data_IF_309172615264
#
_entry.id   IF_309172615264
#
_cell.length_a   1.000
_cell.length_b   1.000
_cell.length_c   1.000
_cell.angle_alpha   90.00
_cell.angle_beta   90.00
_cell.angle_gamma   90.00
#
_symmetry.space_group_name_H-M   'P 1'
#
loop_
_entity.id
_entity.type
_entity.pdbx_description
1 polymer ?
#
# COMPACT_ATOMS: atom_id res chain seq x y z
N UNK A 1 16.78 -16.04 20.20
CA UNK A 1 14.76 -15.99 20.16
C UNK A 1 14.39 -14.67 20.49
N UNK A 2 14.37 -14.73 22.14
CA UNK A 2 13.68 -14.05 23.17
C UNK A 2 14.09 -12.55 22.99
N UNK A 3 14.93 -12.38 22.70
CA UNK A 3 15.74 -11.04 21.97
C UNK A 3 15.31 -10.44 21.19
N UNK A 4 15.01 -11.32 20.14
CA UNK A 4 14.73 -10.82 18.31
C UNK A 4 13.12 -10.66 18.79
N UNK A 5 12.55 -11.09 19.52
CA UNK A 5 10.83 -11.27 19.90
C UNK A 5 10.66 -9.76 20.87
N UNK A 6 11.85 -9.39 21.37
CA UNK A 6 11.87 -8.00 22.11
C UNK A 6 11.76 -6.70 21.59
N UNK A 7 12.90 -6.96 20.64
CA UNK A 7 13.52 -5.81 19.39
C UNK A 7 12.08 -5.63 19.03
N UNK A 8 11.58 -6.66 18.16
CA UNK A 8 10.34 -6.34 17.05
C UNK A 8 9.34 -5.30 17.89
N UNK A 9 8.78 -6.19 19.38
CA UNK A 9 7.96 -5.61 19.76
C UNK A 9 8.55 -4.02 20.10
N UNK A 10 9.98 -3.69 20.33
CA UNK A 10 10.44 -2.67 20.77
C UNK A 10 10.15 -1.46 19.47
N UNK A 11 10.75 -1.65 18.27
CA UNK A 11 10.50 -1.43 17.07
C UNK A 11 8.98 -1.27 16.97
N UNK A 12 8.10 -1.93 16.99
CA UNK A 12 6.77 -1.78 16.29
C UNK A 12 6.15 -0.62 17.68
N UNK A 13 6.23 -0.44 18.58
CA UNK A 13 5.77 0.39 19.31
C UNK A 13 6.42 2.14 19.40
N UNK A 14 7.86 2.21 19.10
CA UNK A 14 8.46 3.04 18.21
C UNK A 14 7.94 4.01 17.14
N UNK A 15 7.67 2.70 16.59
CA UNK A 15 6.60 3.06 14.76
C UNK A 15 5.37 3.39 14.86
N UNK A 16 4.59 2.86 15.95
CA UNK A 16 3.20 3.33 16.42
C UNK A 16 3.18 4.94 17.34
N UNK A 17 3.87 5.30 17.82
CA UNK A 17 4.50 6.21 18.32
C UNK A 17 4.93 7.70 17.46
N UNK A 18 5.19 7.28 16.31
CA UNK A 18 5.81 7.88 15.44
C UNK A 18 4.05 7.78 14.32
N UNK A 19 3.51 6.96 14.83
CA UNK A 19 2.25 7.72 13.73
C UNK A 19 2.38 6.91 12.40
N UNK A 20 3.53 6.08 11.92
CA UNK A 20 3.54 5.27 10.95
C UNK A 20 2.80 3.97 11.01
N UNK A 21 2.77 2.83 11.88
CA UNK A 21 2.11 1.96 12.44
C UNK A 21 0.60 2.09 12.38
N UNK A 22 -0.98 2.04 12.13
CA UNK A 22 -2.09 2.00 12.54
C UNK A 22 -2.59 0.80 12.96
N UNK A 23 -1.69 -0.46 12.09
CA UNK A 23 -2.17 -1.77 11.75
C UNK A 23 -1.75 -3.11 12.50
N UNK A 24 -1.79 -4.12 12.28
CA UNK A 24 -0.81 -5.17 11.99
C UNK A 24 -0.32 -5.34 10.75
N UNK A 25 -0.62 -4.40 9.88
CA UNK A 25 0.00 -5.15 8.53
C UNK A 25 1.12 -4.18 7.74
N UNK A 26 2.21 -4.47 9.14
CA UNK A 26 3.69 -4.01 8.50
C UNK A 26 4.26 -3.03 7.06
N UNK A 27 3.48 -4.27 6.47
CA UNK A 27 4.37 -3.64 4.84
C UNK A 27 3.33 -2.62 4.29
N UNK A 28 2.48 -2.67 4.71
CA UNK A 28 0.75 -2.09 4.45
C UNK A 28 1.05 -0.55 5.02
N UNK A 29 1.26 -0.41 6.26
CA UNK A 29 1.40 0.62 7.11
C UNK A 29 2.20 1.51 6.57
N UNK A 30 3.46 1.15 6.81
CA UNK A 30 4.85 1.32 5.92
C UNK A 30 4.81 2.27 4.55
N UNK A 31 3.99 1.28 3.88
CA UNK A 31 3.69 1.51 2.45
C UNK A 31 2.86 2.98 2.38
N UNK A 32 1.92 2.94 3.03
CA UNK A 32 1.12 4.09 3.12
C UNK A 32 1.49 5.17 3.90
N UNK A 33 2.68 5.19 4.85
CA UNK A 33 3.33 6.51 5.21
C UNK A 33 4.15 6.85 4.43
N UNK A 34 5.07 5.77 3.36
CA UNK A 34 5.84 6.38 2.62
C UNK A 34 5.09 6.97 1.51
N UNK A 35 4.43 6.60 1.17
CA UNK A 35 3.72 7.34 0.25
C UNK A 35 3.02 8.69 0.22
N UNK A 36 2.36 9.01 1.75
CA UNK A 36 2.14 10.08 2.31
C UNK A 36 3.28 10.96 2.64
N UNK A 37 4.09 10.96 2.95
CA UNK A 37 5.36 11.47 3.41
C UNK A 37 6.25 12.34 1.75
N UNK A 38 6.47 11.28 0.55
CA UNK A 38 6.48 11.27 -0.30
C UNK A 38 6.09 12.18 -1.36
N UNK A 39 4.60 11.98 -1.32
CA UNK A 39 4.01 12.24 -2.28
C UNK A 39 3.10 13.51 -1.75
N UNK A 40 3.42 13.52 -0.63
CA UNK A 40 2.27 15.06 0.07
C UNK A 40 0.89 14.32 0.20
N UNK A 41 0.54 13.42 0.55
CA UNK A 41 -0.80 12.91 0.47
C UNK A 41 -1.35 13.10 2.29
N UNK A 42 -2.56 13.35 2.24
CA UNK A 42 -3.42 12.99 3.40
C UNK A 42 -3.75 11.49 3.89
N UNK A 43 -3.52 10.89 4.31
CA UNK A 43 -4.20 10.09 5.18
C UNK A 43 -5.72 10.10 5.56
N UNK A 44 -6.23 9.10 4.91
CA UNK A 44 -7.71 8.99 4.97
C UNK A 44 -8.14 8.66 6.62
N UNK A 45 -9.42 9.00 6.68
CA UNK A 45 -10.06 8.18 8.13
C UNK A 45 -10.20 6.57 8.40
N UNK A 46 -9.40 5.71 9.05
CA UNK A 46 -9.77 4.83 9.46
C UNK A 46 -10.82 3.82 9.10
N UNK A 47 -11.50 4.17 8.71
CA UNK A 47 -13.31 3.43 8.51
C UNK A 47 -13.50 4.25 6.41
N UNK A 48 -12.71 4.84 6.03
CA UNK A 48 -12.72 4.88 4.92
C UNK A 48 -12.99 4.12 4.22
N UNK A 49 -13.98 3.96 2.70
CA UNK A 49 -13.42 2.61 1.97
C UNK A 49 -13.36 3.22 0.76
N UNK A 50 -12.35 2.58 -0.34
CA UNK A 50 -11.95 2.41 -1.46
C UNK A 50 -10.65 3.16 -1.75
N UNK A 51 -10.55 4.01 -0.75
CA UNK A 51 -9.03 4.58 -0.85
C UNK A 51 -7.92 5.20 0.49
N UNK A 52 -7.27 5.32 0.13
CA UNK A 52 -6.18 5.39 1.83
C UNK A 52 -5.99 6.75 2.15
N UNK A 53 -5.73 7.20 0.92
CA UNK A 53 -5.31 9.26 1.27
C UNK A 53 -5.74 9.73 -0.14
N UNK A 54 -5.72 11.16 0.43
CA UNK A 54 -5.65 12.09 -1.21
C UNK A 54 -4.94 13.17 -1.19
N UNK A 55 -4.53 13.66 -2.50
CA UNK A 55 -3.38 14.50 -2.84
C UNK A 55 -3.74 15.97 -2.58
N UNK A 56 -3.44 16.90 -2.79
CA UNK A 56 -3.67 18.00 -2.31
C UNK A 56 -4.81 18.71 -3.48
N UNK A 57 -5.18 18.06 -4.68
CA UNK A 57 -6.80 18.86 -5.55
C UNK A 57 -8.19 17.71 -4.51
N UNK A 58 -7.47 16.87 -4.13
CA UNK A 58 -9.06 16.27 -3.18
C UNK A 58 -9.03 14.62 -4.13
N UNK A 59 -8.04 14.22 -5.44
CA UNK A 59 -8.12 13.09 -5.58
C UNK A 59 -7.90 12.28 -4.57
N UNK A 60 -8.52 10.91 -5.12
CA UNK A 60 -8.46 9.84 -4.04
C UNK A 60 -7.38 8.87 -4.35
N UNK A 61 -6.87 8.43 -3.63
CA UNK A 61 -5.08 7.82 -3.37
C UNK A 61 -5.29 6.47 -3.14
N UNK A 62 -5.65 4.59 -3.93
CA UNK A 62 -5.39 4.01 -3.15
C UNK A 62 -3.91 3.45 -3.09
N UNK A 63 -3.28 3.47 -1.91
CA UNK A 63 -2.29 2.72 -1.63
C UNK A 63 -1.50 1.07 -1.50
N UNK A 64 -0.36 0.43 -2.16
CA UNK A 64 -0.54 -0.94 -1.64
C UNK A 64 0.91 -1.37 -1.25
N UNK A 65 1.00 -1.91 -0.53
CA UNK A 65 2.54 -1.93 -0.26
C UNK A 65 3.25 -3.72 -0.88
N UNK A 66 4.09 -3.44 -1.47
CA UNK A 66 4.64 -4.99 -1.51
C UNK A 66 5.97 -5.19 -1.43
N UNK A 67 6.30 -6.03 -0.76
CA UNK A 67 7.75 -6.46 -0.05
C UNK A 67 9.05 -7.52 -0.93
N UNK A 68 9.55 -7.31 -1.11
CA UNK A 68 10.68 -8.24 -2.14
C UNK A 68 11.42 -9.10 -1.63
N UNK A 69 11.69 -10.43 -1.75
CA UNK A 69 11.34 -10.70 -3.28
C UNK A 69 10.25 -11.57 -3.15
N UNK A 70 9.09 -11.49 -1.89
CA UNK A 70 7.49 -11.50 -2.36
C UNK A 70 6.75 -10.87 -3.24
N UNK A 71 6.85 -10.51 -4.21
CA UNK A 71 5.59 -9.90 -5.08
C UNK A 71 4.19 -10.50 -5.45
N UNK A 72 3.85 -10.61 -4.09
CA UNK A 72 2.16 -11.03 -3.70
C UNK A 72 0.97 -9.76 -4.62
N UNK A 73 0.49 -10.73 -5.42
CA UNK A 73 -0.69 -9.50 -5.99
C UNK A 73 -1.04 -8.49 -5.54
N UNK A 74 -1.35 -6.91 -5.59
CA UNK A 74 -2.44 -6.30 -5.16
C UNK A 74 -3.98 -6.69 -5.60
N UNK A 75 -4.57 -6.96 -4.29
CA UNK A 75 -5.99 -6.92 -4.28
C UNK A 75 -6.13 -6.00 -4.25
N UNK A 76 -7.28 -5.42 -5.65
CA UNK A 76 -8.00 -4.51 -5.41
C UNK A 76 -9.72 -4.83 -5.71
N UNK A 77 -10.19 -3.69 -4.45
CA UNK A 77 -11.94 -4.19 -4.43
C UNK A 77 -12.69 -3.45 -5.09
N UNK A 78 -13.92 -3.56 -5.32
CA UNK A 78 -14.92 -2.19 -5.43
C UNK A 78 -14.46 -1.50 -6.77
N UNK A 79 -13.54 -1.86 -7.41
CA UNK A 79 -13.35 -1.50 -9.06
C UNK A 79 -14.04 -0.83 -9.82
N UNK A 80 -15.15 -1.75 -9.80
CA UNK A 80 -16.98 -1.42 -10.57
C UNK A 80 -17.57 -0.08 -10.01
N UNK A 81 -17.24 0.48 -8.64
CA UNK A 81 -17.92 1.65 -7.94
C UNK A 81 -16.29 2.90 -8.32
N UNK A 82 -15.47 2.98 -8.92
CA UNK A 82 -15.12 3.93 -8.89
C UNK A 82 -14.11 4.27 -7.67
N UNK A 83 -13.14 3.63 -7.22
CA UNK A 83 -13.16 3.75 -5.38
C UNK A 83 -12.13 4.65 -5.14
N UNK A 84 -11.17 4.78 -6.43
CA UNK A 84 -10.11 5.80 -6.41
C UNK A 84 -9.84 6.29 -7.60
N UNK A 85 -9.09 7.32 -7.81
CA UNK A 85 -8.43 7.99 -8.74
C UNK A 85 -7.41 7.51 -9.10
N UNK A 86 -6.20 7.16 -8.16
CA UNK A 86 -5.00 6.56 -8.18
C UNK A 86 -4.70 5.38 -7.69
N UNK A 87 -3.78 4.52 -7.91
CA UNK A 87 -3.15 3.30 -7.58
C UNK A 87 -1.78 3.88 -7.66
N UNK A 88 -1.12 3.81 -5.86
CA UNK A 88 0.24 4.09 -5.95
C UNK A 88 0.72 2.59 -4.98
N UNK A 89 1.88 1.94 -5.75
CA UNK A 89 2.18 0.61 -5.31
C UNK A 89 3.50 1.28 -4.66
N UNK A 90 3.99 1.26 -3.65
CA UNK A 90 5.17 0.99 -2.92
C UNK A 90 5.86 -0.42 -3.19
N UNK A 91 7.17 -0.27 -3.75
CA UNK A 91 7.92 -1.83 -3.72
C UNK A 91 8.76 -1.52 -2.55
N UNK A 92 8.50 -2.54 -1.65
CA UNK A 92 9.67 -2.32 -0.69
C UNK A 92 10.93 -3.57 -0.39
N UNK A 93 12.29 -2.77 -0.62
CA UNK A 93 13.08 -4.01 -0.43
C UNK A 93 13.12 -5.00 0.66
N UNK A 94 13.94 -5.92 1.10
CA UNK A 94 13.49 -6.80 2.04
C UNK A 94 13.60 -6.29 3.43
N UNK A 95 14.85 -5.71 3.71
CA UNK A 95 14.89 -4.57 4.74
C UNK A 95 14.37 -3.84 4.99
N UNK A 96 12.95 -3.08 3.82
CA UNK A 96 12.38 -2.27 4.40
C UNK A 96 12.98 -0.78 3.88
N UNK A 97 13.94 -0.83 4.18
CA UNK A 97 14.58 0.85 4.18
C UNK A 97 14.71 1.68 2.57
N UNK A 98 14.99 0.47 1.25
CA UNK A 98 14.63 0.96 0.32
C UNK A 98 13.38 0.58 -0.40
N UNK A 99 13.07 1.65 -1.19
CA UNK A 99 11.45 1.41 -1.66
C UNK A 99 11.45 2.39 -2.97
N UNK A 100 10.63 1.98 -4.31
CA UNK A 100 10.41 2.58 -5.37
C UNK A 100 8.50 2.68 -5.69
N UNK A 101 8.19 3.59 -5.80
CA UNK A 101 6.85 4.01 -6.11
C UNK A 101 6.21 3.86 -7.59
N UNK A 102 5.35 3.36 -7.49
CA UNK A 102 4.79 3.16 -9.04
C UNK A 102 3.50 3.84 -8.99
N UNK A 103 3.21 4.69 -9.69
CA UNK A 103 1.83 5.26 -10.21
C UNK A 103 1.21 4.30 -10.77
N UNK A 104 0.01 4.68 -11.09
CA UNK A 104 -0.97 3.80 -11.90
C UNK A 104 -2.20 4.70 -11.89
N UNK A 105 -2.83 5.36 -12.95
CA UNK A 105 -4.24 5.98 -13.03
C UNK A 105 -5.72 4.81 -12.84
N UNK A 106 -6.73 5.10 -12.31
CA UNK A 106 -7.72 3.60 -12.21
C UNK A 106 -7.82 3.34 -13.45
N UNK A 107 -7.71 4.01 -14.51
CA UNK A 107 -8.21 3.48 -16.23
C UNK A 107 -6.63 2.05 -16.03
N UNK A 108 -5.56 2.73 -15.99
CA UNK A 108 -4.14 1.54 -16.25
C UNK A 108 -4.42 0.50 -15.48
N UNK A 109 -5.33 0.49 -13.83
CA UNK A 109 -5.31 -0.82 -13.60
C UNK A 109 -6.53 -1.30 -13.73
N UNK A 110 -7.74 -0.69 -14.34
CA UNK A 110 -8.81 -1.52 -15.08
C UNK A 110 -8.06 -2.62 -16.24
N UNK A 111 -7.44 -1.83 -17.06
CA UNK A 111 -6.77 -2.69 -18.12
C UNK A 111 -5.88 -4.07 -17.80
N UNK A 112 -5.07 -4.01 -16.43
CA UNK A 112 -4.05 -5.05 -16.19
C UNK A 112 -4.74 -5.62 -15.51
N UNK A 113 -5.58 -5.55 -14.69
CA UNK A 113 -6.37 -6.36 -13.07
C UNK A 113 -7.20 -7.09 -13.56
N UNK A 114 -7.07 -8.40 -13.00
CA UNK A 114 -7.98 -9.74 -13.54
C UNK A 114 -9.17 -10.03 -12.44
N UNK A 115 -10.36 -10.25 -12.65
CA UNK A 115 -11.27 -10.25 -11.82
C UNK A 115 -11.11 -11.45 -11.03
N UNK A 116 -11.40 -11.87 -10.30
CA UNK A 116 -11.80 -13.09 -9.14
C UNK A 116 -12.57 -13.02 -8.59
N UNK A 117 -13.57 -14.00 -9.37
CA UNK A 117 -14.93 -14.12 -8.52
C UNK A 117 -14.64 -14.89 -7.18
N UNK A 118 -13.70 -15.44 -6.64
CA UNK A 118 -13.42 -16.15 -5.37
C UNK A 118 -13.66 -15.46 -4.21
N UNK A 119 -12.66 -14.39 -4.26
CA UNK A 119 -12.17 -13.54 -3.58
C UNK A 119 -12.82 -12.27 -3.48
N UNK A 120 -13.79 -12.09 -4.45
CA UNK A 120 -14.27 -10.64 -5.08
C UNK A 120 -13.43 -9.43 -4.59
N UNK A 121 -12.20 -9.89 -5.49
CA UNK A 121 -10.89 -9.16 -6.09
C UNK A 121 -10.98 -8.66 -7.58
N UNK A 122 -9.90 -7.74 -7.80
CA UNK A 122 -8.91 -7.92 -9.19
C UNK A 122 -7.62 -7.65 -8.39
N UNK A 123 -6.96 -8.36 -9.06
CA UNK A 123 -5.24 -8.67 -9.09
C UNK A 123 -4.52 -7.98 -9.74
N UNK A 124 -3.86 -7.13 -9.34
CA UNK A 124 -3.17 -6.93 -9.94
C UNK A 124 -1.39 -7.24 -9.63
N UNK A 125 -0.63 -7.85 -10.67
CA UNK A 125 0.58 -8.39 -10.45
C UNK A 125 1.74 -7.09 -11.24
N UNK A 126 2.49 -6.83 -10.72
CA UNK A 126 3.68 -6.16 -11.04
C UNK A 126 4.71 -6.79 -11.83
N UNK A 127 4.80 -6.13 -13.02
CA UNK A 127 5.77 -6.58 -14.02
C UNK A 127 7.23 -6.82 -13.46
N UNK A 128 8.51 -7.56 -13.77
CA UNK A 128 9.58 -7.75 -13.24
C UNK A 128 10.56 -6.68 -13.67
N UNK A 129 10.22 -5.93 -14.62
CA UNK A 129 10.61 -4.66 -15.57
C UNK A 129 10.95 -2.91 -14.01
N UNK A 130 10.74 -3.27 -13.45
CA UNK A 130 10.11 -2.55 -12.13
C UNK A 130 11.40 -2.55 -11.18
N UNK A 131 12.72 -2.09 -11.61
CA UNK A 131 14.22 -1.93 -11.32
C UNK A 131 14.67 -0.66 -10.98
#
# INVERSE_FOLDING_TARGET
MLEHLRAIVEAETALREMGVLSTRNLVGDVAEWIACEELGLTRARASQKGYDATDAEGRRVQIKGVRLPNRQPCALREMDKDPFDRLVVVVLAEDLQSHTIIEMTSAQVRERASFQAHTNSWRLTLGSSVS
#
